data_IF_681150913263
#
_entry.id   IF_681150913263
#
_cell.length_a   1.000
_cell.length_b   1.000
_cell.length_c   1.000
_cell.angle_alpha   90.00
_cell.angle_beta   90.00
_cell.angle_gamma   90.00
#
_symmetry.space_group_name_H-M   'P 1'
#
loop_
_entity.id
_entity.type
_entity.pdbx_description
1 polymer ?
#
# COMPACT_ATOMS: atom_id res chain seq x y z
N UNK A 1 -66.47 -30.12 -0.68
CA UNK A 1 -66.77 -29.48 -1.89
C UNK A 1 -65.71 -30.58 -2.37
N UNK A 2 -66.24 -32.13 -3.23
CA UNK A 2 -65.26 -32.42 -4.16
C UNK A 2 -64.04 -32.94 -3.41
N UNK A 3 -64.23 -34.40 -2.90
CA UNK A 3 -63.77 -35.98 -3.33
C UNK A 3 -62.36 -36.12 -4.05
N UNK A 4 -61.81 -37.20 -3.40
CA UNK A 4 -61.54 -38.36 -2.69
C UNK A 4 -61.00 -39.02 -3.94
N UNK A 5 -60.00 -39.91 -4.03
CA UNK A 5 -59.63 -41.28 -4.40
C UNK A 5 -58.27 -41.04 -5.47
N UNK A 6 -57.35 -42.08 -5.07
CA UNK A 6 -57.01 -43.09 -4.57
C UNK A 6 -56.11 -44.08 -5.19
N UNK A 7 -55.20 -45.06 -4.52
CA UNK A 7 -54.74 -46.16 -4.56
C UNK A 7 -53.49 -46.60 -5.68
N UNK A 8 -52.56 -46.82 -5.29
CA UNK A 8 -51.33 -48.18 -5.42
C UNK A 8 -50.74 -48.65 -6.54
N UNK A 9 -49.93 -49.27 -6.65
CA UNK A 9 -49.09 -49.85 -6.70
C UNK A 9 -48.33 -50.35 -8.32
N UNK A 10 -46.56 -50.44 -7.98
CA UNK A 10 -45.87 -52.08 -8.43
C UNK A 10 -46.07 -52.54 -10.07
N UNK A 11 -45.34 -51.84 -10.64
CA UNK A 11 -44.38 -53.27 -10.89
C UNK A 11 -44.40 -54.20 -12.86
N UNK A 12 -43.54 -54.16 -12.78
CA UNK A 12 -42.87 -55.40 -14.27
C UNK A 12 -42.59 -54.88 -15.50
N UNK A 13 -41.51 -55.85 -15.82
CA UNK A 13 -40.91 -56.21 -17.29
C UNK A 13 -39.86 -55.04 -18.20
N UNK A 14 -38.58 -55.31 -18.22
CA UNK A 14 -37.84 -56.03 -19.17
C UNK A 14 -38.55 -56.09 -20.72
N UNK A 15 -37.57 -55.63 -21.75
CA UNK A 15 -37.41 -55.90 -22.82
C UNK A 15 -35.80 -55.98 -23.01
N UNK A 16 -35.41 -57.16 -23.32
CA UNK A 16 -33.55 -57.51 -23.52
C UNK A 16 -33.77 -57.10 -25.42
N UNK A 17 -32.58 -56.89 -25.98
CA UNK A 17 -31.61 -57.45 -26.24
C UNK A 17 -30.88 -56.47 -27.56
N UNK A 18 -29.53 -56.47 -27.41
CA UNK A 18 -28.35 -56.20 -28.59
C UNK A 18 -27.17 -55.91 -28.32
N UNK A 19 -26.19 -56.85 -27.83
CA UNK A 19 -24.77 -55.70 -27.79
C UNK A 19 -24.45 -56.32 -29.33
N UNK A 20 -23.50 -54.56 -29.44
CA UNK A 20 -22.45 -54.35 -30.90
C UNK A 20 -21.68 -54.40 -30.01
N UNK A 21 -20.57 -55.27 -30.06
CA UNK A 21 -19.08 -55.43 -29.62
C UNK A 21 -18.59 -54.92 -30.42
N UNK A 22 -17.74 -53.90 -30.01
CA UNK A 22 -17.06 -53.30 -30.98
C UNK A 22 -15.46 -52.88 -29.98
N UNK A 23 -14.83 -54.00 -30.30
CA UNK A 23 -13.22 -53.77 -30.05
C UNK A 23 -12.67 -52.78 -29.90
N UNK A 24 -12.39 -51.93 -29.16
CA UNK A 24 -11.10 -50.77 -29.27
C UNK A 24 -10.15 -50.83 -28.89
N UNK A 25 -9.01 -51.31 -30.56
CA UNK A 25 -7.79 -51.99 -30.77
C UNK A 25 -6.84 -50.57 -29.87
N UNK A 26 -6.18 -50.94 -29.13
CA UNK A 26 -5.20 -50.46 -28.29
C UNK A 26 -4.22 -49.48 -29.74
N UNK A 27 -4.41 -48.58 -29.93
CA UNK A 27 -3.48 -47.90 -30.87
C UNK A 27 -3.25 -46.60 -30.54
N UNK A 28 -1.98 -45.75 -30.07
CA UNK A 28 -1.74 -44.66 -29.55
C UNK A 28 -2.37 -43.07 -30.82
N UNK A 29 -3.12 -42.61 -29.99
CA UNK A 29 -3.39 -41.02 -30.34
C UNK A 29 -3.62 -40.08 -29.36
N UNK A 30 -2.40 -39.40 -29.14
CA UNK A 30 -2.20 -38.55 -28.72
C UNK A 30 -2.44 -38.31 -26.65
N UNK A 31 -0.54 -38.50 -26.18
CA UNK A 31 -1.02 -37.99 -24.79
C UNK A 31 -1.62 -36.35 -24.42
N UNK A 32 -2.30 -36.94 -23.41
CA UNK A 32 -2.80 -35.71 -22.34
C UNK A 32 -2.16 -36.03 -21.31
N UNK A 33 -0.75 -35.26 -21.45
CA UNK A 33 -0.42 -34.73 -19.85
C UNK A 33 -0.53 -33.62 -20.08
N UNK A 34 -1.26 -32.88 -19.15
CA UNK A 34 -1.35 -31.60 -18.74
C UNK A 34 0.33 -31.35 -18.29
N UNK A 35 1.11 -31.25 -19.20
CA UNK A 35 2.45 -30.82 -18.70
C UNK A 35 2.27 -29.39 -18.29
N UNK A 36 2.54 -29.21 -16.84
CA UNK A 36 2.89 -28.34 -15.99
C UNK A 36 3.44 -26.95 -16.92
N UNK A 37 2.45 -26.08 -17.00
CA UNK A 37 2.22 -24.68 -17.97
C UNK A 37 3.91 -23.90 -17.34
N UNK A 38 4.98 -24.23 -18.50
CA UNK A 38 5.88 -23.85 -18.83
C UNK A 38 6.09 -22.64 -17.73
N UNK A 39 6.73 -22.65 -16.12
CA UNK A 39 7.41 -21.66 -15.34
C UNK A 39 8.47 -22.05 -15.67
N UNK A 40 9.24 -21.86 -16.72
CA UNK A 40 11.11 -21.49 -16.59
C UNK A 40 10.65 -19.56 -17.47
N UNK A 41 10.04 -19.27 -18.46
CA UNK A 41 10.30 -18.24 -18.71
C UNK A 41 10.19 -16.96 -18.37
N UNK A 42 9.18 -16.66 -17.21
CA UNK A 42 8.70 -15.92 -16.48
C UNK A 42 9.99 -15.18 -15.69
N UNK A 43 10.69 -16.34 -14.72
CA UNK A 43 12.19 -16.18 -13.80
C UNK A 43 13.20 -15.68 -14.78
N UNK A 44 13.05 -16.57 -15.56
CA UNK A 44 14.60 -16.33 -16.33
C UNK A 44 14.49 -14.54 -16.74
N UNK A 45 13.72 -14.04 -17.26
CA UNK A 45 13.86 -12.71 -17.70
C UNK A 45 13.94 -11.40 -16.69
N UNK A 46 13.36 -12.11 -15.70
CA UNK A 46 13.54 -11.02 -14.32
C UNK A 46 14.78 -11.32 -13.52
N UNK A 47 15.17 -12.36 -13.68
CA UNK A 47 16.37 -12.87 -13.10
C UNK A 47 17.80 -12.33 -14.00
N UNK A 48 17.90 -12.49 -15.35
CA UNK A 48 18.60 -11.99 -15.91
C UNK A 48 19.26 -10.43 -16.12
N UNK A 49 17.83 -9.92 -15.73
CA UNK A 49 17.97 -8.19 -15.23
C UNK A 49 18.25 -8.22 -13.40
N UNK A 50 19.03 -9.16 -12.74
CA UNK A 50 19.71 -9.30 -11.53
C UNK A 50 20.98 -9.27 -11.70
N UNK A 51 21.58 -9.98 -12.98
CA UNK A 51 22.64 -10.09 -13.16
C UNK A 51 23.64 -8.85 -12.19
N UNK A 52 24.63 -9.37 -12.21
CA UNK A 52 26.04 -8.04 -11.39
C UNK A 52 25.88 -6.97 -11.81
N UNK A 53 24.86 -5.83 -12.08
CA UNK A 53 25.08 -4.36 -12.37
C UNK A 53 26.79 -4.09 -11.96
N UNK A 54 27.13 -3.66 -12.81
CA UNK A 54 28.11 -2.91 -12.40
C UNK A 54 27.71 -1.21 -11.89
N UNK A 55 27.80 -0.71 -10.66
CA UNK A 55 27.89 0.54 -9.73
C UNK A 55 26.81 0.82 -10.31
N UNK A 56 25.48 0.62 -10.64
CA UNK A 56 23.59 1.67 -10.17
C UNK A 56 24.04 2.85 -8.99
N UNK A 57 24.29 3.69 -9.38
CA UNK A 57 23.82 4.55 -8.06
C UNK A 57 22.50 4.27 -7.05
N UNK A 58 22.40 4.50 -6.30
CA UNK A 58 21.42 4.46 -5.26
C UNK A 58 19.72 4.50 -6.05
N UNK A 59 20.05 6.02 -6.64
CA UNK A 59 19.16 6.13 -7.75
C UNK A 59 18.58 5.88 -8.97
N UNK A 60 19.79 5.15 -9.59
CA UNK A 60 19.49 4.51 -11.05
C UNK A 60 19.03 2.88 -10.47
N UNK A 61 19.47 2.67 -9.47
CA UNK A 61 18.89 0.93 -8.90
C UNK A 61 17.20 1.35 -8.44
N UNK A 62 16.91 2.49 -7.91
CA UNK A 62 15.37 2.68 -7.81
C UNK A 62 14.52 2.76 -8.76
N UNK A 63 15.16 3.94 -9.83
CA UNK A 63 14.97 3.85 -11.03
C UNK A 63 14.49 2.34 -11.71
N UNK A 64 15.72 1.46 -11.64
CA UNK A 64 15.54 0.41 -12.56
C UNK A 64 14.07 -0.51 -11.65
N UNK A 65 14.38 -0.54 -10.19
CA UNK A 65 13.11 -1.01 -9.31
C UNK A 65 11.40 -0.63 -9.77
N UNK A 66 11.74 0.65 -9.96
CA UNK A 66 10.50 1.40 -10.25
C UNK A 66 9.77 0.62 -11.50
N UNK A 67 10.78 0.72 -12.49
CA UNK A 67 10.84 0.44 -14.07
C UNK A 67 10.20 -0.91 -14.45
N UNK A 68 11.05 -2.19 -13.25
CA UNK A 68 10.81 -3.40 -13.65
C UNK A 68 9.27 -3.59 -12.75
N UNK A 69 8.63 -2.38 -11.66
CA UNK A 69 7.37 -2.95 -11.05
C UNK A 69 6.22 -2.07 -11.89
N UNK A 70 6.33 -1.54 -12.94
CA UNK A 70 5.19 -0.84 -13.78
C UNK A 70 5.22 -1.63 -15.32
N UNK A 71 6.43 -2.84 -15.05
CA UNK A 71 6.83 -3.36 -16.50
C UNK A 71 6.23 -5.16 -16.41
N UNK A 72 6.61 -5.95 -17.01
CA UNK A 72 6.21 -7.29 -17.10
C UNK A 72 7.15 -7.85 -15.81
N UNK A 73 8.22 -7.34 -15.08
CA UNK A 73 8.75 -8.09 -13.93
C UNK A 73 8.07 -7.43 -12.82
N UNK A 74 6.67 -6.77 -13.02
CA UNK A 74 6.18 -6.67 -11.57
C UNK A 74 5.84 -8.20 -10.13
N UNK A 75 6.31 -7.55 -9.19
CA UNK A 75 6.12 -7.95 -8.09
C UNK A 75 5.47 -8.15 -7.34
N UNK A 76 4.17 -8.90 -7.23
CA UNK A 76 2.92 -9.23 -6.02
C UNK A 76 3.57 -9.03 -4.40
N UNK A 77 2.99 -7.60 -4.04
CA UNK A 77 3.09 -7.37 -2.70
C UNK A 77 2.30 -7.90 -1.22
N UNK A 78 2.28 -7.84 -0.41
CA UNK A 78 1.22 -7.77 0.65
C UNK A 78 1.32 -6.99 1.51
N UNK A 79 0.02 -6.33 2.48
CA UNK A 79 0.23 -5.71 3.84
C UNK A 79 1.36 -6.65 4.85
N UNK A 80 2.60 -5.90 5.20
CA UNK A 80 3.40 -6.23 6.06
C UNK A 80 4.96 -6.33 5.21
N UNK A 81 4.63 -6.69 3.89
CA UNK A 81 5.74 -6.90 3.06
C UNK A 81 6.71 -5.79 3.74
N UNK A 82 7.93 -6.03 3.13
CA UNK A 82 8.93 -4.55 2.68
C UNK A 82 9.20 -4.09 1.50
N UNK A 83 8.61 -3.17 1.09
CA UNK A 83 8.47 -2.36 -0.25
C UNK A 83 9.98 -2.20 -1.14
N UNK A 84 9.48 -1.42 -2.04
CA UNK A 84 10.21 -1.16 -2.83
C UNK A 84 11.72 -0.42 -2.21
N UNK A 85 11.06 0.84 -1.27
CA UNK A 85 12.22 1.97 -0.99
C UNK A 85 12.64 1.36 0.31
N UNK A 86 12.20 -0.03 0.82
CA UNK A 86 12.93 -0.57 2.43
C UNK A 86 11.76 -0.44 3.55
N UNK A 87 10.72 0.24 2.66
CA UNK A 87 9.21 0.64 4.12
C UNK A 87 8.89 -0.76 4.00
N UNK A 88 7.95 -0.43 4.63
CA UNK A 88 6.49 -1.37 4.93
C UNK A 88 5.33 -1.02 4.20
N UNK A 89 4.64 -2.07 3.24
CA UNK A 89 3.73 -2.32 2.49
C UNK A 89 2.54 -2.34 3.32
N UNK A 90 1.51 -1.00 3.49
CA UNK A 90 0.72 -1.08 4.52
C UNK A 90 -1.00 -0.84 2.78
N UNK A 91 -0.75 -0.39 2.18
CA UNK A 91 -2.23 -0.77 1.33
C UNK A 91 -1.44 -0.82 0.10
N UNK A 92 -2.48 -2.31 -0.47
CA UNK A 92 -2.08 -3.34 -1.66
C UNK A 92 -3.28 -2.78 -2.84
N UNK A 93 -3.34 -2.80 -3.89
CA UNK A 93 -3.96 -3.36 -5.21
C UNK A 93 -4.55 -4.35 -5.00
N UNK A 94 -5.50 -4.80 -5.60
CA UNK A 94 -6.50 -6.24 -5.61
C UNK A 94 -6.00 -7.07 -6.42
N UNK A 95 -4.52 -6.85 -7.56
CA UNK A 95 -3.57 -7.82 -8.01
C UNK A 95 -1.98 -7.76 -7.04
N UNK A 96 -2.13 -6.69 -6.51
CA UNK A 96 -1.14 -6.72 -5.65
C UNK A 96 0.10 -6.43 -5.77
N UNK A 97 0.03 -5.64 -7.18
CA UNK A 97 0.93 -4.98 -8.41
C UNK A 97 1.51 -3.32 -7.84
N UNK A 98 0.39 -2.85 -7.33
CA UNK A 98 0.45 -1.82 -6.80
C UNK A 98 -0.12 -1.17 -4.81
N UNK A 99 0.72 -0.31 -4.38
CA UNK A 99 0.48 -0.01 -3.57
C UNK A 99 0.52 1.19 -2.92
N UNK A 100 0.63 1.40 -1.17
CA UNK A 100 1.45 2.51 -0.45
C UNK A 100 2.50 2.06 -0.06
N UNK A 101 3.40 1.85 0.49
CA UNK A 101 4.73 1.64 1.65
C UNK A 101 4.77 3.52 2.38
N UNK A 102 5.51 2.92 3.95
CA UNK A 102 5.56 4.09 4.74
C UNK A 102 7.36 4.03 4.45
N UNK A 103 8.13 5.19 4.95
CA UNK A 103 9.44 5.20 4.96
C UNK A 103 9.63 4.03 5.90
N UNK A 104 10.72 3.84 5.95
CA UNK A 104 11.67 2.93 6.77
C UNK A 104 11.75 3.64 8.24
N UNK A 105 11.76 5.08 8.36
CA UNK A 105 12.18 5.62 9.05
C UNK A 105 11.32 6.92 9.47
N UNK A 106 10.50 7.27 10.58
CA UNK A 106 9.89 8.75 11.21
C UNK A 106 11.02 9.36 11.29
N UNK A 107 10.58 10.74 10.81
CA UNK A 107 11.15 12.10 11.02
C UNK A 107 10.15 12.27 12.67
N UNK A 108 10.94 13.06 13.30
CA UNK A 108 10.78 13.12 15.02
C UNK A 108 10.61 15.07 14.51
N UNK A 109 9.74 15.20 15.77
CA UNK A 109 9.77 16.71 16.63
C UNK A 109 9.61 17.93 15.29
N UNK A 110 9.57 17.73 14.72
CA UNK A 110 8.75 18.68 13.29
C UNK A 110 7.76 19.32 13.12
N UNK A 111 7.61 20.73 12.89
CA UNK A 111 6.58 21.60 12.95
C UNK A 111 5.86 21.45 11.63
N UNK A 112 4.46 21.31 11.61
CA UNK A 112 4.00 21.53 10.38
C UNK A 112 4.66 22.63 9.58
N UNK A 113 4.14 23.75 10.27
CA UNK A 113 4.81 25.13 9.46
C UNK A 113 3.11 26.02 9.17
N UNK A 114 3.65 26.65 8.74
CA UNK A 114 1.71 27.68 7.88
C UNK A 114 1.42 27.77 9.03
N UNK A 115 1.57 28.66 10.28
CA UNK A 115 0.54 29.07 11.22
C UNK A 115 0.19 30.07 10.94
N UNK A 116 -0.96 30.15 11.45
CA UNK A 116 -2.06 31.27 10.99
C UNK A 116 -2.53 31.46 9.19
N UNK A 117 -1.77 30.92 8.49
CA UNK A 117 -2.28 30.64 7.11
C UNK A 117 -3.15 29.17 6.51
N UNK A 118 -4.11 29.84 5.89
CA UNK A 118 -5.19 28.26 5.54
C UNK A 118 -4.50 28.41 3.58
N UNK A 119 -4.43 26.85 3.92
CA UNK A 119 -3.64 26.33 2.50
C UNK A 119 -5.02 25.78 1.80
N UNK A 120 -5.76 26.18 0.87
CA UNK A 120 -6.50 25.43 -0.25
C UNK A 120 -5.71 24.71 -0.81
N UNK A 121 -6.95 23.30 -0.97
CA UNK A 121 -6.25 22.78 -1.43
C UNK A 121 -5.95 21.32 -0.89
N UNK A 122 -5.25 21.32 0.67
CA UNK A 122 -4.53 20.69 1.57
C UNK A 122 -5.67 20.07 2.91
N UNK A 123 -7.03 20.13 2.34
CA UNK A 123 -8.02 19.58 3.33
C UNK A 123 -8.52 18.09 2.79
N UNK A 124 -8.25 17.71 1.41
CA UNK A 124 -8.66 16.18 1.09
C UNK A 124 -7.93 15.43 2.50
N UNK A 125 -8.91 14.36 2.87
CA UNK A 125 -8.92 13.12 4.24
C UNK A 125 -8.43 11.96 3.84
N UNK A 126 -8.90 11.49 1.70
CA UNK A 126 -9.04 10.14 1.45
C UNK A 126 -7.74 9.54 1.52
N UNK A 127 -7.51 8.45 1.04
CA UNK A 127 -6.68 7.60 0.92
C UNK A 127 -6.57 8.09 -1.21
N UNK A 128 -5.12 8.21 -1.32
CA UNK A 128 -4.22 9.65 -2.04
C UNK A 128 -4.27 11.24 -2.10
N UNK A 129 -4.89 11.48 -1.33
CA UNK A 129 -4.71 12.95 -1.16
C UNK A 129 -3.44 13.19 -0.60
N UNK A 130 -2.51 12.76 -0.16
CA UNK A 130 -1.73 13.18 0.92
C UNK A 130 -0.24 13.61 -0.26
N UNK A 131 -0.46 13.09 -1.43
CA UNK A 131 1.05 13.86 -1.97
C UNK A 131 0.09 14.90 -2.91
N UNK A 132 -1.56 15.40 -3.03
CA UNK A 132 -1.68 16.90 -3.44
C UNK A 132 -2.15 17.84 -2.35
N UNK A 133 -2.20 17.04 -1.14
CA UNK A 133 -2.14 18.24 0.18
C UNK A 133 -0.55 19.02 0.36
N UNK A 134 0.48 17.68 0.57
CA UNK A 134 1.73 18.04 0.51
C UNK A 134 2.30 19.01 -0.59
N UNK A 135 1.95 18.88 -1.81
CA UNK A 135 2.58 19.85 -3.10
C UNK A 135 2.02 20.90 -2.41
N UNK A 136 0.63 21.30 -2.36
CA UNK A 136 -0.26 22.37 -2.15
C UNK A 136 0.43 23.12 -0.46
N UNK A 137 1.00 22.69 0.51
CA UNK A 137 1.25 23.15 1.33
C UNK A 137 2.77 23.50 1.20
N UNK A 138 3.48 22.90 0.08
CA UNK A 138 5.23 23.16 -0.40
C UNK A 138 5.12 24.61 -0.82
N UNK A 139 4.21 24.54 -1.56
CA UNK A 139 3.83 26.13 -2.47
C UNK A 139 3.54 27.00 -1.86
N UNK A 140 3.08 27.62 -0.67
CA UNK A 140 2.66 28.09 0.26
C UNK A 140 4.93 29.08 0.91
N UNK A 141 5.34 28.18 0.60
CA UNK A 141 6.69 28.33 1.64
C UNK A 141 6.61 29.16 2.75
N UNK A 142 5.74 28.15 3.50
CA UNK A 142 5.68 28.63 4.85
C UNK A 142 6.79 28.31 5.84
N UNK A 143 6.77 29.17 6.86
CA UNK A 143 7.78 28.83 8.19
C UNK A 143 7.70 28.35 9.15
N UNK A 144 8.40 28.31 9.54
CA UNK A 144 8.46 27.46 11.44
C UNK A 144 7.77 28.49 12.54
N UNK A 145 7.14 28.47 13.72
CA UNK A 145 6.66 29.16 14.65
C UNK A 145 7.90 29.50 15.31
N UNK A 146 8.89 28.25 15.74
CA UNK A 146 9.95 28.38 16.69
C UNK A 146 11.58 28.02 15.96
N UNK A 147 11.35 28.28 14.35
CA UNK A 147 12.25 28.44 13.96
C UNK A 147 12.62 26.46 13.19
N UNK A 148 13.53 27.02 12.23
CA UNK A 148 13.74 25.47 11.41
C UNK A 148 13.07 25.32 10.35
N UNK A 149 13.43 24.29 9.85
CA UNK A 149 12.63 23.63 8.68
C UNK A 149 11.65 23.03 8.83
N UNK A 150 10.01 23.32 8.56
CA UNK A 150 8.84 22.61 8.49
C UNK A 150 9.04 20.77 8.29
N UNK A 151 8.46 20.74 8.70
CA UNK A 151 8.14 18.96 7.94
C UNK A 151 7.66 19.01 6.79
N UNK A 152 7.08 19.31 5.81
CA UNK A 152 7.06 19.61 4.67
C UNK A 152 7.96 19.43 3.80
N UNK A 153 8.79 20.45 3.80
CA UNK A 153 10.05 20.53 3.04
C UNK A 153 11.48 19.41 3.83
N UNK A 154 11.60 18.82 4.94
CA UNK A 154 11.68 17.55 5.41
C UNK A 154 11.90 16.35 4.48
N UNK A 155 10.72 16.21 4.18
CA UNK A 155 9.65 15.15 3.71
C UNK A 155 9.89 15.56 1.84
N UNK A 156 10.18 16.80 1.34
CA UNK A 156 10.73 16.78 -0.18
C UNK A 156 11.96 16.79 -0.55
N UNK A 157 12.77 16.94 0.47
CA UNK A 157 14.31 16.45 0.22
C UNK A 157 14.60 15.10 0.70
N UNK A 158 13.41 14.26 0.93
CA UNK A 158 14.08 12.89 1.41
C UNK A 158 14.34 12.35 0.58
N UNK A 159 15.23 11.71 0.45
CA UNK A 159 16.57 10.55 -0.27
C UNK A 159 16.23 9.47 0.56
N UNK A 160 15.43 8.43 0.31
CA UNK A 160 16.08 6.97 1.10
C UNK A 160 16.01 5.98 0.27
N UNK A 161 16.82 5.17 -0.21
CA UNK A 161 17.40 3.80 -0.84
C UNK A 161 16.93 4.58 -2.14
N UNK A 162 17.22 5.64 -2.67
CA UNK A 162 16.99 6.21 -4.14
C UNK A 162 16.32 7.04 -4.59
N UNK A 163 14.88 7.18 -3.96
CA UNK A 163 13.86 7.16 -3.81
C UNK A 163 13.43 8.82 -3.16
N UNK A 164 12.97 9.62 -4.00
CA UNK A 164 12.81 10.61 -3.67
C UNK A 164 11.20 11.33 -3.95
N UNK A 165 10.25 10.48 -4.08
CA UNK A 165 8.82 10.46 -4.14
C UNK A 165 7.99 10.65 -3.08
N UNK A 166 8.33 11.04 -1.41
CA UNK A 166 8.01 10.89 -0.52
C UNK A 166 7.33 11.92 -0.25
N UNK A 167 5.57 11.89 0.33
CA UNK A 167 4.95 12.57 0.60
C UNK A 167 4.54 12.46 2.61
N UNK A 168 3.71 13.24 2.53
CA UNK A 168 3.06 12.91 3.93
C UNK A 168 1.33 12.67 4.00
N UNK A 169 1.10 11.38 4.36
CA UNK A 169 0.03 10.81 4.33
C UNK A 169 -1.13 11.56 4.75
N UNK A 170 -2.07 12.01 4.08
CA UNK A 170 -3.64 12.30 4.76
C UNK A 170 -4.14 11.34 5.85
N UNK A 171 -5.05 12.39 6.63
CA UNK A 171 -5.54 11.59 7.53
C UNK A 171 -5.87 10.40 6.93
N UNK A 172 -6.71 9.56 6.60
CA UNK A 172 -7.01 8.59 5.84
C UNK A 172 -5.66 7.55 4.95
N UNK A 173 -4.92 7.69 5.39
CA UNK A 173 -3.81 7.13 5.07
C UNK A 173 -2.80 6.83 6.47
N UNK A 174 -3.07 7.57 7.34
CA UNK A 174 -2.39 7.87 8.60
C UNK A 174 -3.20 6.81 9.33
N UNK A 175 -4.64 6.83 9.19
CA UNK A 175 -5.33 5.60 9.82
C UNK A 175 -5.48 4.17 9.05
N UNK A 176 -5.41 4.32 7.88
CA UNK A 176 -5.13 3.22 6.83
C UNK A 176 -3.56 2.59 7.35
N UNK A 177 -2.63 2.82 7.58
CA UNK A 177 -1.86 2.62 8.04
C UNK A 177 -1.84 1.53 9.72
N UNK A 178 -2.44 2.76 10.37
CA UNK A 178 -2.53 1.74 12.34
C UNK A 178 -3.61 0.46 11.76
N UNK A 179 -4.32 0.82 11.33
CA UNK A 179 -5.73 -0.05 10.80
C UNK A 179 -4.94 -2.33 10.40
N UNK A 180 -4.04 -1.44 9.35
CA UNK A 180 -3.50 -2.49 8.73
C UNK A 180 -2.25 -3.02 9.18
N UNK A 181 -1.31 -2.51 10.22
CA UNK A 181 -0.01 -2.59 10.66
C UNK A 181 -0.17 -2.53 12.26
N UNK A 182 -1.37 -2.33 12.99
CA UNK A 182 -1.46 -2.05 14.49
C UNK A 182 -0.34 -0.76 14.53
N UNK A 183 -0.84 -0.76 16.24
CA UNK A 183 -0.10 0.19 17.19
C UNK A 183 1.48 -0.15 16.75
N UNK A 184 2.01 1.37 15.93
CA UNK A 184 3.59 1.27 16.35
C UNK A 184 4.36 1.39 17.42
N UNK A 185 5.19 0.70 17.73
CA UNK A 185 6.01 0.49 19.30
C UNK A 185 6.99 1.57 18.89
N UNK A 186 6.40 2.94 19.71
CA UNK A 186 7.62 3.65 19.89
C UNK A 186 8.40 4.10 21.19
N UNK A 187 9.73 4.00 21.14
CA UNK A 187 10.54 3.92 21.96
C UNK A 187 10.18 5.05 23.10
N UNK A 188 10.26 4.65 24.61
CA UNK A 188 9.73 5.41 25.44
C UNK A 188 10.78 6.89 25.66
N UNK A 189 11.16 7.51 25.17
CA UNK A 189 12.33 8.92 24.84
C UNK A 189 11.22 10.02 24.65
N UNK A 190 10.12 9.99 25.66
CA UNK A 190 9.52 11.16 25.22
C UNK A 190 10.22 12.42 26.28
N UNK A 191 10.61 13.62 25.79
CA UNK A 191 11.34 14.87 26.29
C UNK A 191 9.73 15.67 26.53
N UNK A 192 8.82 16.78 27.39
CA UNK A 192 7.82 16.96 27.80
C UNK A 192 7.52 17.82 26.63
N UNK A 193 7.86 18.53 25.61
CA UNK A 193 7.99 18.43 24.87
C UNK A 193 7.76 18.27 23.21
N UNK A 194 7.66 16.76 23.23
CA UNK A 194 8.12 15.95 22.31
C UNK A 194 6.54 15.08 21.87
N UNK A 195 5.31 14.90 21.34
CA UNK A 195 4.29 14.40 21.04
C UNK A 195 5.29 13.43 20.25
N UNK A 196 5.64 12.00 20.65
CA UNK A 196 6.03 11.51 19.59
C UNK A 196 5.17 9.88 19.22
N UNK A 197 3.99 9.97 19.79
CA UNK A 197 3.04 9.15 19.56
C UNK A 197 2.00 9.49 18.44
N UNK A 198 2.34 11.07 18.35
CA UNK A 198 1.31 11.71 17.52
C UNK A 198 2.12 12.03 15.86
N UNK A 199 1.58 11.85 15.08
CA UNK A 199 1.57 12.09 13.63
C UNK A 199 1.15 12.90 13.35
N UNK A 200 1.08 13.96 11.79
CA UNK A 200 1.28 15.03 11.58
C UNK A 200 0.58 14.16 10.10
N UNK A 201 -0.88 14.72 9.98
CA UNK A 201 -1.44 14.58 8.64
C UNK A 201 -1.11 15.48 7.76
N UNK A 202 -1.13 15.29 6.49
CA UNK A 202 -1.33 16.42 5.51
C UNK A 202 -2.39 17.33 5.07
N UNK A 203 -3.57 16.82 6.21
CA UNK A 203 -4.45 17.29 6.43
C UNK A 203 -4.88 18.21 6.94
N UNK A 204 -4.78 19.79 6.42
CA UNK A 204 -5.16 20.79 7.18
C UNK A 204 -6.91 20.69 7.69
N UNK A 205 -7.07 21.44 8.92
CA UNK A 205 -8.26 21.80 8.93
C UNK A 205 -8.54 23.71 9.32
N UNK A 206 -7.69 24.24 9.42
CA UNK A 206 -7.86 25.72 9.44
C UNK A 206 -6.27 26.68 9.42
N UNK A 207 -6.09 27.71 9.47
CA UNK A 207 -4.92 28.52 9.44
C UNK A 207 -4.70 28.32 10.61
N UNK A 208 -4.75 27.95 11.96
CA UNK A 208 -4.24 27.42 13.24
C UNK A 208 -4.00 25.96 13.47
N UNK A 209 -4.62 25.05 13.28
CA UNK A 209 -5.05 23.28 13.26
C UNK A 209 -4.58 22.58 11.88
N UNK A 210 -3.71 21.45 12.76
CA UNK A 210 -4.19 20.73 11.33
C UNK A 210 -4.15 19.09 11.92
N UNK A 211 -4.69 18.15 11.28
CA UNK A 211 -5.12 16.68 11.48
C UNK A 211 -4.04 15.91 12.20
N UNK A 212 -3.96 15.48 13.09
CA UNK A 212 -3.09 14.67 13.63
C UNK A 212 -3.42 13.11 14.12
N UNK A 213 -3.20 11.74 14.06
CA UNK A 213 -2.86 11.04 14.66
C UNK A 213 -1.98 10.29 15.68
N UNK A 214 -2.87 9.70 16.58
CA UNK A 214 -1.82 9.04 17.64
C UNK A 214 -1.72 7.34 17.39
N UNK A 215 -0.98 7.56 16.46
CA UNK A 215 -0.17 6.16 15.94
C UNK A 215 0.09 4.47 16.84
N UNK A 216 -0.36 4.80 18.31
CA UNK A 216 -0.05 4.07 19.21
C UNK A 216 -1.26 3.69 19.95
N UNK A 217 -2.78 4.48 19.76
CA UNK A 217 -3.74 4.00 20.34
C UNK A 217 -5.24 4.92 19.73
N UNK A 218 -4.60 4.88 18.02
CA UNK A 218 -5.78 5.28 17.48
C UNK A 218 -7.11 5.85 17.36
N UNK A 219 -6.23 7.12 18.23
CA UNK A 219 -6.74 8.78 18.56
C UNK A 219 -6.37 9.59 17.58
N UNK A 220 -7.68 10.57 16.63
CA UNK A 220 -7.53 11.28 15.72
C UNK A 220 -7.40 12.63 17.26
N UNK A 221 -6.88 13.86 16.56
CA UNK A 221 -6.30 15.00 17.14
C UNK A 221 -6.32 15.58 15.98
N UNK A 222 -6.79 17.10 16.64
CA UNK A 222 -6.38 18.53 16.08
C UNK A 222 -5.60 18.78 16.63
N UNK A 223 -4.13 19.49 16.02
CA UNK A 223 -2.85 19.63 16.33
C UNK A 223 -2.56 21.25 15.83
N UNK A 224 -1.76 22.07 17.17
CA UNK A 224 -2.11 23.64 16.63
C UNK A 224 -0.11 23.18 15.41
N UNK A 225 -0.70 23.99 14.53
CA UNK A 225 0.50 24.16 13.61
C UNK A 225 2.01 24.47 14.07
N UNK A 226 2.25 25.08 15.32
CA UNK A 226 3.57 24.74 16.01
C UNK A 226 3.47 24.07 16.80
N UNK A 227 3.15 22.80 16.88
CA UNK A 227 3.79 21.93 17.72
C UNK A 227 4.19 20.78 17.06
N UNK A 228 5.56 20.32 17.84
CA UNK A 228 6.57 19.38 16.99
C UNK A 228 6.02 17.77 17.30
N UNK A 229 5.33 17.65 16.21
CA UNK A 229 5.04 16.07 15.97
C UNK A 229 6.12 15.03 15.43
N UNK A 230 5.62 13.84 15.09
CA UNK A 230 6.53 13.22 14.26
C UNK A 230 5.61 12.98 13.00
N UNK A 231 6.17 12.38 12.40
CA UNK A 231 5.91 12.15 10.44
C UNK A 231 6.13 11.02 10.29
N UNK A 232 5.45 10.15 9.36
CA UNK A 232 5.68 8.74 8.89
C UNK A 232 5.38 9.03 7.31
N UNK A 233 6.31 9.20 6.55
CA UNK A 233 6.49 9.94 4.70
C UNK A 233 5.67 8.16 4.47
N UNK A 234 5.20 8.66 3.45
CA UNK A 234 5.03 7.45 2.62
C UNK A 234 5.22 7.83 1.25
N UNK A 235 5.20 6.89 0.17
CA UNK A 235 5.15 6.82 -1.33
C UNK A 235 4.21 5.79 -1.84
N UNK A 236 3.95 5.89 -2.93
CA UNK A 236 3.12 5.05 -3.94
C UNK A 236 4.29 4.16 -4.77
N UNK A 237 4.31 2.75 -4.84
CA UNK A 237 4.36 1.94 -5.84
C UNK A 237 3.82 1.22 -6.78
#
# INVERSE_FOLDING_TARGET
MKTLTGITLASLLALQVHASETTIHLGDFNNFDPVAEQLPEYEEICLEGRGSFPTLTEEEYAAHLTEAQYGRCAKAFSVGDIGLAGGVVYYVSEDGLHGLETAPDIIRRVEYGCFEIFIRGAGGEEIGSGRKNTDSVLRKNCSTMHGGVTGFRLVEELNVNGFTDWYIPSKHELIEIYDSLGAFPFFKNSSYNAHPSYFWSSTESDRWYAQAYHMTSGREAYAHKSQRLSLLPIRSF
#
